data_IF_312695763151
#
_entry.id   IF_312695763151
#
_cell.length_a   1.000
_cell.length_b   1.000
_cell.length_c   1.000
_cell.angle_alpha   90.00
_cell.angle_beta   90.00
_cell.angle_gamma   90.00
#
_symmetry.space_group_name_H-M   'P 1'
#
loop_
_entity.id
_entity.type
_entity.pdbx_description
1 polymer ?
#
# COMPACT_ATOMS: atom_id res chain seq x y z
N UNK A 1 2.05 8.28 36.62
CA UNK A 1 2.57 9.70 36.36
C UNK A 1 2.40 9.75 34.60
N UNK A 2 1.47 9.60 33.93
CA UNK A 2 2.42 9.36 31.87
C UNK A 2 2.66 10.59 31.44
N UNK A 3 3.94 10.97 31.37
CA UNK A 3 4.47 12.20 30.47
C UNK A 3 3.60 12.30 29.48
N UNK A 4 2.74 13.33 29.31
CA UNK A 4 2.46 13.86 27.99
C UNK A 4 3.25 14.10 27.23
N UNK A 5 3.88 13.00 26.09
CA UNK A 5 4.67 13.46 24.75
C UNK A 5 3.71 14.48 24.38
N UNK A 6 4.02 15.86 24.32
CA UNK A 6 3.36 17.18 23.44
C UNK A 6 3.40 17.02 21.95
N UNK A 7 2.47 17.08 21.57
CA UNK A 7 2.45 16.74 19.81
C UNK A 7 3.32 17.94 19.00
N UNK A 8 4.52 18.27 19.71
CA UNK A 8 5.79 18.57 18.89
C UNK A 8 7.26 17.66 19.15
N UNK A 9 6.99 16.84 20.18
CA UNK A 9 8.33 15.42 20.64
C UNK A 9 7.55 14.70 19.30
N UNK A 10 6.93 14.30 18.83
CA UNK A 10 6.19 13.19 18.41
C UNK A 10 6.66 13.87 17.02
N UNK A 11 6.25 15.03 16.68
CA UNK A 11 6.19 15.54 15.04
C UNK A 11 8.01 15.77 14.70
N UNK A 12 8.77 16.47 15.55
CA UNK A 12 10.34 16.14 15.75
C UNK A 12 10.87 14.50 15.35
N UNK A 13 10.09 13.49 15.78
CA UNK A 13 10.20 12.12 16.32
C UNK A 13 9.74 11.81 14.45
N UNK A 14 9.26 12.50 13.78
CA UNK A 14 8.42 11.83 12.38
C UNK A 14 9.25 12.67 11.40
N UNK A 15 9.38 13.70 11.77
CA UNK A 15 10.91 14.28 10.69
C UNK A 15 11.99 13.99 10.82
N UNK A 16 12.70 13.64 11.94
CA UNK A 16 13.78 13.27 12.41
C UNK A 16 13.95 11.71 11.41
N UNK A 17 12.98 11.07 11.53
CA UNK A 17 13.11 9.67 11.29
C UNK A 17 12.80 10.11 9.82
N UNK A 18 11.43 10.09 9.28
CA UNK A 18 11.00 10.54 8.04
C UNK A 18 12.09 11.44 7.04
N UNK A 19 12.78 12.53 7.74
CA UNK A 19 13.26 13.37 6.82
C UNK A 19 14.77 13.27 6.69
N UNK A 20 16.07 12.33 7.28
CA UNK A 20 16.94 12.06 7.09
C UNK A 20 17.20 10.67 6.16
N UNK A 21 16.81 10.81 4.85
CA UNK A 21 17.25 9.88 4.12
C UNK A 21 16.24 8.69 3.54
N UNK A 22 15.02 8.97 3.50
CA UNK A 22 14.09 8.35 2.29
C UNK A 22 14.41 7.93 1.52
N UNK A 23 15.49 7.89 0.67
CA UNK A 23 16.23 7.75 -0.70
C UNK A 23 16.31 5.89 -0.51
N UNK A 24 16.46 5.23 0.24
CA UNK A 24 16.52 3.88 0.50
C UNK A 24 15.59 3.25 1.02
N UNK A 25 14.19 4.23 1.18
CA UNK A 25 13.22 3.56 2.15
C UNK A 25 11.66 2.97 1.80
N UNK A 26 11.66 2.68 0.43
CA UNK A 26 10.48 2.43 -0.67
C UNK A 26 10.88 0.26 -0.29
N UNK A 27 12.14 -0.11 -0.89
CA UNK A 27 12.17 -1.49 -1.31
C UNK A 27 11.96 -2.33 0.37
N UNK A 28 10.62 -1.76 0.99
CA UNK A 28 10.87 -2.95 1.90
C UNK A 28 9.03 -3.87 1.66
N UNK A 29 9.00 -4.02 0.35
CA UNK A 29 8.42 -4.91 -0.15
C UNK A 29 8.97 -5.74 -0.36
N UNK A 30 10.36 -5.46 -0.60
CA UNK A 30 12.19 -6.29 -0.90
C UNK A 30 12.41 -6.42 0.39
N UNK A 31 11.93 -7.32 1.09
CA UNK A 31 13.04 -8.21 1.81
C UNK A 31 13.56 -9.11 0.54
N UNK A 32 14.95 -9.18 0.50
CA UNK A 32 15.23 -10.24 -0.41
C UNK A 32 15.28 -11.77 0.24
N UNK A 33 14.55 -12.48 -0.80
CA UNK A 33 14.34 -13.91 -0.49
C UNK A 33 16.17 -14.78 -0.53
N UNK A 34 16.54 -14.71 1.15
CA UNK A 34 17.71 -15.72 0.89
C UNK A 34 17.21 -16.31 2.28
N UNK A 35 16.12 -17.65 2.19
CA UNK A 35 16.16 -18.56 3.02
C UNK A 35 14.53 -19.47 2.55
N UNK A 36 14.70 -20.24 2.10
CA UNK A 36 13.48 -21.25 1.69
C UNK A 36 13.36 -21.71 0.47
N UNK A 37 14.72 -22.40 -0.16
CA UNK A 37 14.69 -23.57 -0.97
C UNK A 37 13.91 -25.26 -0.54
N UNK A 38 12.81 -25.10 -1.53
CA UNK A 38 11.94 -26.88 -1.24
C UNK A 38 10.55 -26.53 -2.37
N UNK A 39 11.42 -27.47 -3.17
CA UNK A 39 10.97 -27.91 -4.27
C UNK A 39 9.33 -28.11 -4.34
N UNK A 40 8.56 -28.22 -5.39
CA UNK A 40 7.62 -29.29 -6.33
C UNK A 40 6.97 -28.43 -7.72
N UNK A 41 7.04 -28.97 -8.81
CA UNK A 41 6.69 -30.01 -9.87
C UNK A 41 4.87 -29.68 -10.05
N UNK A 42 5.03 -29.61 -11.36
CA UNK A 42 3.59 -30.00 -12.06
C UNK A 42 2.14 -29.36 -11.82
N UNK A 43 1.87 -28.81 -12.75
CA UNK A 43 1.28 -29.58 -14.65
C UNK A 43 0.53 -28.70 -14.93
N UNK A 44 0.52 -28.66 -16.24
CA UNK A 44 -0.88 -28.67 -17.37
C UNK A 44 -1.82 -29.27 -17.28
N UNK A 45 -3.12 -28.78 -18.20
CA UNK A 45 -3.37 -28.68 -19.31
C UNK A 45 -4.89 -27.82 -19.36
N UNK A 46 -5.04 -27.25 -20.50
CA UNK A 46 -6.31 -26.65 -21.93
C UNK A 46 -7.71 -27.52 -21.38
N UNK A 47 -8.60 -26.46 -21.90
CA UNK A 47 -9.71 -26.35 -22.76
C UNK A 47 -10.90 -26.39 -22.75
N UNK A 48 -11.37 -24.98 -23.55
CA UNK A 48 -12.76 -25.51 -24.53
C UNK A 48 -13.86 -24.23 -24.14
N UNK A 49 -14.08 -23.35 -24.63
CA UNK A 49 -15.17 -22.74 -25.50
C UNK A 49 -16.79 -23.26 -25.24
N UNK A 50 -17.62 -21.92 -25.08
CA UNK A 50 -18.64 -21.62 -24.96
C UNK A 50 -19.85 -22.37 -25.64
N UNK A 51 -21.33 -22.09 -25.80
CA UNK A 51 -22.00 -20.92 -26.49
C UNK A 51 -22.74 -20.23 -25.81
N UNK A 52 -23.48 -19.39 -26.61
CA UNK A 52 -24.11 -17.90 -26.27
C UNK A 52 -25.65 -17.62 -26.28
N UNK A 53 -25.51 -16.37 -26.12
CA UNK A 53 -26.78 -15.80 -26.06
C UNK A 53 -28.28 -15.99 -25.49
N UNK A 54 -28.81 -14.68 -24.83
CA UNK A 54 -29.68 -14.79 -24.00
C UNK A 54 -30.18 -13.29 -23.21
N UNK A 55 -30.67 -12.19 -24.30
CA UNK A 55 -30.76 -10.50 -23.81
C UNK A 55 -31.81 -11.10 -22.22
N UNK A 56 -31.26 -9.87 -21.44
CA UNK A 56 -32.53 -8.88 -20.54
C UNK A 56 -31.43 -7.75 -20.01
N UNK A 57 -31.44 -6.66 -20.36
CA UNK A 57 -31.00 -5.55 -19.69
C UNK A 57 -32.13 -5.22 -18.74
N UNK A 58 -31.77 -5.40 -17.27
CA UNK A 58 -32.29 -4.30 -16.64
C UNK A 58 -31.17 -3.03 -16.32
N UNK A 59 -32.02 -2.42 -15.99
CA UNK A 59 -31.19 -0.53 -16.51
C UNK A 59 -30.91 -0.56 -14.89
N UNK A 60 -29.67 -1.07 -14.73
CA UNK A 60 -28.67 -1.27 -13.73
C UNK A 60 -28.50 0.27 -13.13
N UNK A 61 -28.53 0.53 -11.88
CA UNK A 61 -27.70 1.38 -11.29
C UNK A 61 -26.79 1.81 -11.85
N UNK A 62 -26.64 3.24 -11.93
CA UNK A 62 -24.94 3.58 -12.01
C UNK A 62 -24.63 3.51 -11.07
N UNK A 63 -23.52 2.31 -11.13
CA UNK A 63 -22.89 1.74 -10.30
C UNK A 63 -22.21 2.98 -10.17
N UNK A 64 -22.05 2.86 -8.42
CA UNK A 64 -21.04 3.93 -7.58
C UNK A 64 -20.25 3.43 -8.31
N UNK A 65 -18.81 3.87 -9.37
CA UNK A 65 -17.85 3.96 -9.89
C UNK A 65 -17.23 3.33 -8.83
N UNK A 66 -16.91 2.32 -8.53
CA UNK A 66 -15.94 1.54 -7.69
C UNK A 66 -14.48 2.51 -7.52
N UNK A 67 -14.44 3.36 -6.71
CA UNK A 67 -13.37 4.44 -6.55
C UNK A 67 -12.12 3.49 -5.93
N UNK A 68 -10.67 3.94 -6.84
CA UNK A 68 -9.23 3.79 -6.02
C UNK A 68 -9.45 3.81 -4.80
N UNK A 69 -9.42 3.14 -3.96
CA UNK A 69 -9.16 2.86 -2.55
C UNK A 69 -7.35 3.08 -2.57
N UNK A 70 -6.91 4.68 -1.45
CA UNK A 70 -5.52 4.33 -0.75
C UNK A 70 -5.27 5.14 0.64
N UNK A 71 -5.10 4.81 1.24
CA UNK A 71 -4.45 4.64 2.87
C UNK A 71 -2.91 5.55 3.29
N UNK A 72 -3.50 6.56 3.33
CA UNK A 72 -2.19 7.58 3.28
C UNK A 72 -2.20 8.86 4.65
N UNK A 73 -0.97 8.90 4.96
CA UNK A 73 -0.49 10.27 5.66
C UNK A 73 -1.44 11.43 5.18
N UNK A 74 -1.22 12.37 6.59
CA UNK A 74 -2.59 13.33 5.87
C UNK A 74 -1.50 14.71 5.70
N UNK A 75 -0.34 14.59 5.96
CA UNK A 75 0.93 15.74 5.58
C UNK A 75 1.65 15.03 4.25
N UNK A 76 2.54 15.72 3.45
CA UNK A 76 3.47 15.21 2.67
C UNK A 76 4.57 15.17 3.33
N UNK A 77 5.19 14.38 2.91
CA UNK A 77 6.68 14.05 3.18
C UNK A 77 7.86 15.18 2.39
N UNK A 78 8.78 15.50 2.56
CA UNK A 78 10.00 16.35 2.04
C UNK A 78 9.94 16.61 0.61
N UNK A 79 9.81 14.96 0.13
CA UNK A 79 9.61 15.24 -1.74
C UNK A 79 8.23 15.33 -1.72
N UNK A 80 7.66 16.19 -1.19
CA UNK A 80 5.90 16.31 -1.70
C UNK A 80 5.26 15.24 -2.43
N UNK A 81 4.82 14.28 -1.53
CA UNK A 81 4.52 13.07 -1.82
C UNK A 81 3.78 12.07 -0.39
N UNK A 82 2.65 11.79 -0.32
CA UNK A 82 1.55 11.28 0.73
C UNK A 82 2.27 10.00 1.30
N UNK A 83 2.56 9.61 2.09
CA UNK A 83 3.24 7.71 2.78
C UNK A 83 2.28 7.29 2.69
N UNK A 84 2.34 6.40 2.01
CA UNK A 84 1.42 4.83 2.73
C UNK A 84 1.70 4.64 3.93
N UNK A 85 -0.06 3.82 4.62
CA UNK A 85 0.40 3.54 6.13
C UNK A 85 1.07 2.22 6.50
N UNK A 86 1.55 1.60 5.42
CA UNK A 86 2.39 0.33 5.07
C UNK A 86 4.28 1.04 5.66
N UNK A 87 4.57 2.17 4.97
CA UNK A 87 5.55 2.83 4.89
C UNK A 87 5.54 3.65 6.39
N UNK A 88 4.76 4.05 7.05
CA UNK A 88 4.75 4.95 8.31
C UNK A 88 4.72 3.73 9.41
N UNK A 89 3.79 2.92 9.32
CA UNK A 89 4.22 1.60 10.14
C UNK A 89 5.38 1.01 10.39
N UNK A 90 5.91 0.70 9.03
CA UNK A 90 7.70 0.06 8.80
C UNK A 90 8.56 1.39 9.25
N UNK A 91 8.38 2.82 8.99
CA UNK A 91 8.97 3.91 10.00
C UNK A 91 9.59 3.93 11.35
N UNK A 92 8.20 3.19 12.09
CA UNK A 92 7.97 3.19 13.29
C UNK A 92 8.71 2.31 14.11
N UNK A 93 8.93 1.12 12.96
CA UNK A 93 9.24 -0.20 13.38
C UNK A 93 10.76 -0.07 13.56
N UNK A 94 11.58 0.65 12.06
CA UNK A 94 13.04 1.19 12.17
C UNK A 94 13.43 1.62 13.22
N UNK A 95 12.16 2.45 13.75
CA UNK A 95 13.21 3.64 14.55
C UNK A 95 12.60 3.47 15.94
N UNK A 96 12.47 1.73 15.93
CA UNK A 96 12.24 1.52 17.47
C UNK A 96 11.02 2.09 18.11
N UNK A 97 9.90 2.25 17.67
CA UNK A 97 9.14 3.36 18.38
C UNK A 97 7.78 1.94 18.98
N UNK A 98 8.08 0.91 17.82
CA UNK A 98 6.69 -0.15 18.06
C UNK A 98 6.68 -0.85 19.35
N UNK A 99 5.59 -1.09 19.87
CA UNK A 99 5.44 -2.38 20.85
C UNK A 99 6.10 -3.71 20.58
N UNK A 100 6.19 -4.68 21.55
CA UNK A 100 6.47 -5.99 20.94
C UNK A 100 5.01 -6.63 20.38
N UNK A 101 3.48 -6.20 20.61
CA UNK A 101 2.93 -6.72 20.66
C UNK A 101 2.32 -5.88 18.62
N UNK A 102 2.84 -4.35 18.44
CA UNK A 102 2.74 -3.86 17.08
C UNK A 102 3.72 -4.60 16.20
N UNK A 103 4.82 -4.84 16.69
CA UNK A 103 6.12 -5.58 16.14
C UNK A 103 5.46 -6.99 15.26
N UNK A 104 4.82 -7.84 16.57
CA UNK A 104 4.22 -8.75 16.16
C UNK A 104 3.04 -8.89 14.58
N UNK A 105 1.89 -7.94 15.02
CA UNK A 105 1.38 -7.63 14.28
C UNK A 105 1.73 -7.29 12.94
N UNK A 106 2.78 -6.13 12.72
CA UNK A 106 3.43 -5.59 11.61
C UNK A 106 4.12 -6.69 11.18
N UNK A 107 4.74 -7.77 11.73
CA UNK A 107 5.56 -8.92 10.76
C UNK A 107 4.29 -9.58 10.19
N UNK A 108 3.71 -9.94 11.11
CA UNK A 108 2.55 -11.20 10.66
C UNK A 108 1.76 -10.45 9.64
N UNK A 109 1.00 -9.33 9.59
CA UNK A 109 0.41 -8.70 8.25
C UNK A 109 1.34 -8.55 7.04
N UNK A 110 2.35 -8.08 7.58
CA UNK A 110 3.42 -7.96 6.19
C UNK A 110 3.43 -9.33 5.22
N UNK A 111 3.82 -10.50 6.10
CA UNK A 111 4.15 -11.55 5.44
C UNK A 111 2.71 -11.72 5.13
N UNK A 112 1.75 -11.87 5.25
CA UNK A 112 0.01 -12.05 4.63
C UNK A 112 0.34 -11.25 3.42
N UNK A 113 0.44 -10.41 3.15
CA UNK A 113 0.51 -9.75 2.44
C UNK A 113 1.69 -9.84 1.14
N UNK A 114 2.77 -10.01 1.31
CA UNK A 114 3.77 -10.81 0.56
C UNK A 114 2.94 -11.41 -0.14
N UNK A 115 2.52 -13.16 0.68
CA UNK A 115 2.20 -13.87 0.07
C UNK A 115 0.71 -13.64 -0.71
N UNK A 116 0.21 -12.55 -0.81
CA UNK A 116 -1.50 -12.21 -1.41
C UNK A 116 -1.53 -11.45 -2.29
N UNK A 117 -0.30 -10.42 -1.85
CA UNK A 117 -0.63 -9.15 -2.97
C UNK A 117 1.13 -9.34 -3.93
N UNK A 118 0.61 -8.93 -5.56
CA UNK A 118 1.99 -9.22 -6.33
C UNK A 118 2.69 -7.87 -5.95
N UNK A 119 3.79 -7.85 -5.53
CA UNK A 119 5.22 -7.27 -6.37
C UNK A 119 4.94 -6.94 -7.23
N UNK A 120 4.24 -5.28 -7.69
CA UNK A 120 5.10 -4.35 -8.70
C UNK A 120 6.02 -4.63 -9.24
N UNK A 121 7.16 -4.64 -8.32
CA UNK A 121 8.53 -4.14 -9.22
C UNK A 121 9.08 -5.71 -9.32
N UNK A 122 8.49 -6.57 -9.01
CA UNK A 122 9.18 -7.76 -9.70
C UNK A 122 8.58 -8.33 -11.10
N UNK A 123 7.66 -7.53 -11.38
CA UNK A 123 7.02 -7.01 -13.22
C UNK A 123 7.65 -6.52 -13.71
N UNK A 124 7.99 -5.27 -12.80
CA UNK A 124 8.96 -4.03 -13.46
C UNK A 124 9.63 -3.41 -12.81
N UNK A 125 10.69 -2.94 -12.17
CA UNK A 125 11.27 -2.58 -11.24
C UNK A 125 11.13 -1.11 -11.53
N UNK A 126 11.09 -0.39 -11.99
CA UNK A 126 10.83 1.14 -12.76
C UNK A 126 9.48 1.38 -12.45
N UNK A 127 8.58 0.73 -11.74
CA UNK A 127 7.05 1.41 -11.60
C UNK A 127 7.22 2.52 -10.18
N UNK A 128 7.92 2.36 -9.30
CA UNK A 128 8.44 2.77 -8.50
C UNK A 128 9.62 3.88 -8.06
N UNK A 129 10.18 3.89 -9.24
CA UNK A 129 11.28 4.83 -9.82
C UNK A 129 10.37 6.54 -9.56
N UNK A 130 10.92 7.09 -8.62
CA UNK A 130 10.77 8.78 -8.67
C UNK A 130 11.28 9.82 -9.50
N UNK A 131 11.96 9.04 -9.82
CA UNK A 131 12.86 10.06 -10.89
C UNK A 131 11.86 10.16 -12.57
N UNK A 132 11.72 9.02 -12.91
CA UNK A 132 10.39 8.55 -13.86
C UNK A 132 9.04 8.95 -13.56
N UNK A 133 9.02 8.46 -12.47
CA UNK A 133 7.19 8.88 -11.54
C UNK A 133 7.63 9.39 -10.43
N UNK A 134 7.70 10.45 -10.78
CA UNK A 134 7.29 11.10 -9.19
C UNK A 134 5.42 11.67 -8.84
N UNK A 135 5.89 11.02 -7.56
CA UNK A 135 4.51 10.94 -7.00
C UNK A 135 3.57 9.48 -7.09
N UNK A 136 4.10 8.32 -8.11
CA UNK A 136 3.66 7.45 -7.98
C UNK A 136 3.12 6.80 -6.99
N UNK A 137 2.33 6.12 -6.78
CA UNK A 137 1.34 5.53 -5.49
C UNK A 137 0.35 4.27 -5.84
N UNK A 138 0.52 3.81 -4.78
CA UNK A 138 -0.09 2.43 -4.85
C UNK A 138 -1.96 2.68 -4.54
N UNK A 139 -2.69 2.05 -5.51
CA UNK A 139 -4.18 2.09 -4.71
C UNK A 139 -4.61 0.70 -4.73
N UNK A 140 -5.32 0.56 -4.09
CA UNK A 140 -6.50 -0.61 -4.38
C UNK A 140 -7.50 -0.66 -5.11
N UNK A 141 -7.75 -1.90 -5.91
CA UNK A 141 -9.05 -1.74 -6.07
C UNK A 141 -10.03 -2.06 -5.46
N UNK A 142 -11.32 -1.44 -5.46
CA UNK A 142 -12.28 -1.48 -4.49
C UNK A 142 -12.82 -3.10 -4.53
N UNK A 143 -12.76 -3.69 -5.35
CA UNK A 143 -12.78 -5.51 -5.19
C UNK A 143 -11.73 -5.82 -4.03
N UNK A 144 -10.21 -5.39 -4.07
CA UNK A 144 -9.28 -6.13 -2.67
C UNK A 144 -10.20 -6.05 -1.24
N UNK A 145 -10.98 -6.22 -0.98
CA UNK A 145 -12.37 -5.77 0.37
C UNK A 145 -11.05 -6.60 1.43
N UNK A 146 -10.37 -7.69 0.96
CA UNK A 146 -9.85 -8.45 2.33
C UNK A 146 -8.38 -7.95 2.17
N UNK A 147 -7.89 -7.11 1.11
CA UNK A 147 -6.52 -6.46 1.40
C UNK A 147 -7.03 -4.62 2.06
N UNK A 148 -8.00 -4.40 1.74
CA UNK A 148 -8.66 -3.42 2.53
C UNK A 148 -9.57 -3.60 3.88
N UNK A 149 -9.99 -4.52 4.69
CA UNK A 149 -9.85 -4.81 5.83
C UNK A 149 -8.36 -4.84 6.81
N UNK A 150 -7.53 -5.76 6.12
CA UNK A 150 -6.85 -5.92 6.70
C UNK A 150 -5.86 -4.40 7.30
N UNK A 151 -6.08 -3.36 6.48
CA UNK A 151 -5.33 -1.86 6.85
C UNK A 151 -5.73 -1.47 8.18
N UNK A 152 -7.18 -2.09 8.36
CA UNK A 152 -7.80 -0.88 9.89
C UNK A 152 -6.56 -1.83 11.15
N UNK A 153 -5.74 -2.76 11.00
CA UNK A 153 -4.78 -3.12 12.09
C UNK A 153 -3.72 -1.83 11.81
N UNK A 154 -3.19 -1.33 10.93
CA UNK A 154 -1.88 -0.71 10.86
C UNK A 154 -2.59 1.04 11.10
N UNK A 155 -3.53 1.08 10.59
CA UNK A 155 -4.03 2.48 11.11
C UNK A 155 -4.20 2.60 12.49
N UNK A 156 -4.94 1.45 13.22
CA UNK A 156 -4.92 1.45 15.16
C UNK A 156 -3.48 1.64 15.47
N UNK A 157 -2.40 1.29 15.16
CA UNK A 157 -1.07 1.59 14.88
C UNK A 157 -0.97 3.30 14.78
N UNK A 158 -1.27 3.44 13.94
CA UNK A 158 -0.83 4.98 13.40
C UNK A 158 -1.87 5.50 14.72
N UNK A 159 -3.09 5.71 14.82
CA UNK A 159 -3.72 6.70 15.90
C UNK A 159 -2.82 6.02 17.42
N UNK A 160 -2.79 5.11 17.86
CA UNK A 160 -1.94 4.92 19.27
C UNK A 160 -0.60 5.75 19.32
N UNK A 161 0.36 5.86 18.41
CA UNK A 161 1.45 6.94 17.63
C UNK A 161 1.30 8.42 17.74
N UNK A 162 -0.38 8.85 17.22
CA UNK A 162 -0.76 10.01 17.41
C UNK A 162 -0.04 10.78 15.45
N UNK A 163 0.18 9.20 15.14
CA UNK A 163 0.32 9.67 13.42
C UNK A 163 -1.28 9.77 12.32
N UNK A 164 -1.32 10.92 12.23
CA UNK A 164 -2.45 11.47 11.20
C UNK A 164 -2.43 10.73 10.09
N UNK A 165 -3.41 10.03 9.69
CA UNK A 165 -3.93 9.42 8.40
C UNK A 165 -5.04 9.65 8.06
N UNK A 166 -5.12 9.45 6.52
CA UNK A 166 -6.27 9.60 5.66
C UNK A 166 -6.58 8.21 4.85
N UNK A 167 -7.90 7.68 4.49
CA UNK A 167 -8.70 6.87 3.30
C UNK A 167 -8.93 7.65 2.34
N UNK A 168 -8.39 8.01 1.65
CA UNK A 168 -8.55 8.69 0.03
C UNK A 168 -9.18 7.68 -0.62
N UNK A 169 -10.40 8.34 -1.83
CA UNK A 169 -11.19 7.58 -2.73
C UNK A 169 -10.23 8.70 -3.82
N UNK A 170 -10.73 7.88 -5.04
CA UNK A 170 -10.34 8.73 -6.49
C UNK A 170 -10.96 7.75 -7.52
N UNK A 171 -11.62 8.06 -8.34
CA UNK A 171 -11.73 7.41 -9.92
C UNK A 171 -10.92 8.07 -10.78
N UNK A 172 -10.08 8.90 -10.62
CA UNK A 172 -8.66 8.80 -11.56
C UNK A 172 -7.55 9.01 -10.66
N UNK A 173 -6.92 8.38 -10.15
CA UNK A 173 -5.52 8.53 -9.64
C UNK A 173 -4.32 9.07 -10.15
N UNK A 174 -4.83 9.16 -11.62
CA UNK A 174 -3.89 9.74 -12.78
C UNK A 174 -3.73 8.32 -13.68
N UNK A 175 -2.57 8.22 -14.20
CA UNK A 175 -1.47 7.84 -15.72
C UNK A 175 -1.30 6.33 -14.59
N UNK A 176 -2.51 5.15 -14.82
CA UNK A 176 -1.38 3.79 -14.49
C UNK A 176 -0.46 3.27 -14.99
N UNK A 177 0.41 2.67 -13.71
CA UNK A 177 1.74 2.45 -15.18
C UNK A 177 1.67 1.04 -14.41
N UNK A 178 1.13 0.32 -14.00
CA UNK A 178 0.95 -1.26 -13.32
C UNK A 178 -0.73 -1.06 -12.95
N UNK A 179 -1.02 -2.72 -13.41
CA UNK A 179 -2.38 -2.53 -12.91
C UNK A 179 -2.97 -4.67 -12.38
N UNK A 180 -3.10 -4.89 -11.44
CA UNK A 180 -3.17 -6.46 -11.03
C UNK A 180 -4.61 -6.72 -11.04
N UNK A 181 -5.64 -7.73 -10.23
CA UNK A 181 -6.55 -7.71 -9.76
C UNK A 181 -7.04 -7.58 -8.65
N UNK A 182 -5.68 -6.68 -7.47
CA UNK A 182 -6.19 -6.19 -6.09
C UNK A 182 -5.88 -4.90 -6.39
N UNK A 183 -4.62 -4.13 -7.31
CA UNK A 183 -4.33 -2.51 -6.84
C UNK A 183 -3.95 -2.56 -8.35
N UNK A 184 -3.63 -0.89 -8.31
CA UNK A 184 -2.98 -0.38 -9.39
C UNK A 184 -1.85 0.42 -8.90
N UNK A 185 -0.81 1.17 -9.50
CA UNK A 185 0.13 1.93 -9.14
C UNK A 185 -0.05 2.92 -10.25
N UNK A 186 -0.33 4.06 -9.91
CA UNK A 186 -0.65 5.39 -10.41
C UNK A 186 0.48 6.44 -10.18
N UNK A 187 0.70 7.29 -11.16
CA UNK A 187 1.27 8.23 -11.27
C UNK A 187 0.18 9.62 -11.44
N UNK A 188 0.45 10.47 -10.10
CA UNK A 188 -1.15 11.76 -10.57
C UNK A 188 -0.17 12.73 -11.74
N UNK A 189 -1.39 12.74 -12.36
CA UNK A 189 -0.88 13.86 -13.28
C UNK A 189 -0.62 15.11 -12.72
N UNK A 190 -0.03 15.67 -13.75
CA UNK A 190 0.73 17.19 -13.48
C UNK A 190 -0.73 18.04 -13.01
N UNK A 191 -1.15 18.35 -12.36
CA UNK A 191 -1.46 19.83 -12.14
C UNK A 191 -0.76 20.96 -13.01
N UNK A 192 -1.67 21.52 -13.90
CA UNK A 192 -1.45 22.27 -14.78
C UNK A 192 -1.52 23.77 -14.25
#
# INVERSE_FOLDING_TARGET
>A
MISMVTDGDVWKTVQRVVGCDLKQWENLFVVTSEEMSGRVVGGSVDGRTGPECGSREPIGDRGSELLFVRFQAVVQSRSGWFPGVFALVNGLSRAGRLTTAEEHFRQRENAWYHCNLVDPSVADPSVYDRQLHPGAAAWFKPSATEMISRVDGYTRILDAHGIGWARVHSGNPGRILYEDVHQIIAKPNCSG
#
